data_IF_119600386111
#
_entry.id   IF_119600386111
#
_cell.length_a   1.000
_cell.length_b   1.000
_cell.length_c   1.000
_cell.angle_alpha   90.00
_cell.angle_beta   90.00
_cell.angle_gamma   90.00
#
_symmetry.space_group_name_H-M   'P 1'
#
loop_
_entity.id
_entity.type
_entity.pdbx_description
1 polymer ?
#
# COMPACT_ATOMS: atom_id res chain seq x y z
N UNK A 1 -52.81 5.52 -43.16
CA UNK A 1 -52.13 6.45 -42.39
C UNK A 1 -51.83 6.04 -40.95
N UNK A 2 -51.17 5.15 -40.60
CA UNK A 2 -50.05 5.67 -40.09
C UNK A 2 -50.61 6.10 -37.96
N UNK A 3 -49.41 5.56 -37.05
CA UNK A 3 -48.37 4.46 -37.26
C UNK A 3 -48.59 3.51 -36.33
N UNK A 4 -47.94 2.16 -36.47
CA UNK A 4 -47.54 1.56 -35.08
C UNK A 4 -46.02 2.43 -34.36
N UNK A 5 -46.61 2.92 -33.50
CA UNK A 5 -45.05 3.07 -32.44
C UNK A 5 -45.07 1.66 -31.72
N UNK A 6 -44.07 1.04 -32.28
CA UNK A 6 -42.72 0.22 -31.68
C UNK A 6 -41.88 0.76 -30.88
N UNK A 7 -42.44 0.97 -29.41
CA UNK A 7 -40.79 1.34 -28.60
C UNK A 7 -40.00 0.59 -29.11
N UNK A 8 -38.48 0.77 -29.38
CA UNK A 8 -37.21 -0.09 -29.39
C UNK A 8 -36.84 -0.23 -28.10
N UNK A 9 -36.82 -0.68 -27.13
CA UNK A 9 -36.67 -1.04 -25.64
C UNK A 9 -35.04 -0.85 -26.56
N UNK A 10 -34.02 0.16 -26.04
CA UNK A 10 -32.49 0.87 -25.85
C UNK A 10 -31.99 -0.39 -25.31
N UNK A 11 -31.72 -1.87 -25.91
CA UNK A 11 -30.89 -2.72 -24.81
C UNK A 11 -29.47 -2.18 -24.67
N UNK A 12 -29.35 -1.67 -23.75
CA UNK A 12 -28.12 -1.01 -23.32
C UNK A 12 -27.27 -2.19 -23.44
N UNK A 13 -26.17 -2.46 -24.31
CA UNK A 13 -25.02 -3.35 -24.28
C UNK A 13 -24.33 -3.14 -23.18
N UNK A 14 -24.85 -4.58 -21.62
CA UNK A 14 -24.10 -4.84 -20.62
C UNK A 14 -22.43 -4.37 -20.75
N UNK A 15 -22.23 -2.87 -20.33
CA UNK A 15 -21.11 -2.17 -20.05
C UNK A 15 -19.96 -3.51 -19.32
N UNK A 16 -19.08 -4.26 -20.36
CA UNK A 16 -17.61 -5.35 -19.26
C UNK A 16 -17.33 -4.38 -18.16
N UNK A 17 -17.21 -5.07 -16.81
CA UNK A 17 -17.43 -4.58 -16.15
C UNK A 17 -15.42 -4.08 -15.77
N UNK A 18 -15.38 -2.70 -15.17
CA UNK A 18 -14.07 -2.19 -15.45
C UNK A 18 -13.06 -3.08 -14.24
N UNK A 19 -11.91 -3.42 -14.88
CA UNK A 19 -10.45 -4.23 -14.37
C UNK A 19 -10.34 -3.29 -13.41
N UNK A 20 -9.78 -4.44 -12.25
CA UNK A 20 -8.90 -3.67 -10.93
C UNK A 20 -7.85 -4.70 -10.79
N UNK A 21 -6.67 -4.18 -10.62
CA UNK A 21 -5.49 -4.53 -10.51
C UNK A 21 -5.06 -4.24 -8.53
N UNK A 22 -5.12 -4.97 -7.49
CA UNK A 22 -4.50 -4.52 -6.55
C UNK A 22 -2.82 -5.22 -6.39
N UNK A 23 -1.95 -4.85 -6.25
CA UNK A 23 -0.87 -4.88 -6.17
C UNK A 23 -0.52 -4.79 -4.27
N UNK A 24 0.26 -6.53 -4.31
CA UNK A 24 0.93 -6.36 -2.49
C UNK A 24 2.18 -5.83 -2.27
N UNK A 25 2.78 -5.50 -1.45
CA UNK A 25 3.71 -5.17 -0.81
C UNK A 25 5.39 -4.72 -2.09
N UNK A 26 6.15 -4.04 -2.12
CA UNK A 26 7.31 -4.19 -3.71
C UNK A 26 8.68 -4.34 -2.70
N UNK A 27 8.47 -2.95 -1.60
CA UNK A 27 9.66 -3.18 -0.44
C UNK A 27 10.98 -3.06 -1.63
N UNK A 28 11.37 -2.12 -2.62
CA UNK A 28 12.37 -1.23 -3.11
C UNK A 28 12.88 -2.84 -3.99
N UNK A 29 12.19 -3.59 -5.02
CA UNK A 29 12.16 -4.56 -5.48
C UNK A 29 11.83 -4.18 -6.70
N UNK A 30 12.54 -3.26 -7.67
CA UNK A 30 12.61 -2.84 -9.27
C UNK A 30 11.87 -3.68 -10.17
N UNK A 31 12.71 -4.98 -10.17
CA UNK A 31 13.36 -6.23 -10.98
C UNK A 31 11.80 -6.78 -10.72
N UNK A 32 11.13 -7.38 -9.62
CA UNK A 32 9.71 -7.62 -9.36
C UNK A 32 9.00 -6.51 -9.71
N UNK A 33 8.91 -5.82 -9.91
CA UNK A 33 7.96 -4.98 -10.13
C UNK A 33 7.69 -5.03 -11.43
N UNK A 34 8.75 -4.54 -11.91
CA UNK A 34 8.97 -4.37 -13.83
C UNK A 34 8.67 -5.43 -14.21
N UNK A 35 9.10 -6.80 -14.01
CA UNK A 35 8.40 -8.00 -14.23
C UNK A 35 6.67 -8.52 -13.98
N UNK A 36 6.25 -8.40 -12.80
CA UNK A 36 4.76 -8.19 -12.41
C UNK A 36 4.23 -7.15 -13.28
N UNK A 37 5.26 -5.95 -13.36
CA UNK A 37 3.75 -5.34 -14.45
C UNK A 37 3.73 -5.50 -15.99
N UNK A 38 4.77 -6.00 -16.20
CA UNK A 38 4.65 -6.73 -17.76
C UNK A 38 4.30 -8.08 -18.20
N UNK A 39 4.05 -8.47 -16.69
CA UNK A 39 3.04 -9.91 -16.93
C UNK A 39 1.37 -9.49 -16.96
N UNK A 40 1.01 -8.59 -16.08
CA UNK A 40 -0.22 -7.78 -16.20
C UNK A 40 -0.62 -7.71 -17.91
N UNK A 41 0.22 -7.07 -17.99
CA UNK A 41 0.08 -5.96 -19.81
C UNK A 41 -0.11 -6.90 -20.51
N UNK A 42 0.80 -8.49 -20.52
CA UNK A 42 0.68 -9.25 -21.48
C UNK A 42 -0.81 -9.90 -21.28
N UNK A 43 -1.16 -9.98 -19.73
CA UNK A 43 -2.12 -11.25 -19.46
C UNK A 43 -3.65 -10.62 -19.98
N UNK A 44 -3.59 -9.37 -19.70
CA UNK A 44 -4.73 -8.73 -19.44
C UNK A 44 -5.15 -7.76 -20.92
N UNK A 45 -6.08 -8.01 -21.67
CA UNK A 45 -6.61 -7.23 -22.98
C UNK A 45 -6.18 -6.07 -22.84
N UNK A 46 -5.75 -5.59 -23.54
CA UNK A 46 -4.91 -3.84 -24.10
C UNK A 46 -6.18 -3.47 -23.65
N UNK A 47 -7.01 -3.03 -24.01
CA UNK A 47 -8.41 -2.37 -23.81
C UNK A 47 -8.25 -2.05 -22.29
N UNK A 48 -8.96 -3.27 -21.71
CA UNK A 48 -9.04 -3.55 -20.34
C UNK A 48 -7.82 -2.87 -19.58
N UNK A 49 -6.75 -3.36 -20.12
CA UNK A 49 -5.49 -2.74 -19.51
C UNK A 49 -5.69 -0.91 -19.29
N UNK A 50 -5.59 -0.62 -20.33
CA UNK A 50 -6.06 0.91 -20.19
C UNK A 50 -6.39 1.64 -19.67
N UNK A 51 -7.83 1.37 -19.19
CA UNK A 51 -8.65 1.74 -18.60
C UNK A 51 -8.78 1.07 -16.64
N UNK A 52 -7.61 0.46 -16.81
CA UNK A 52 -7.86 -0.01 -15.34
C UNK A 52 -7.66 0.19 -14.86
N UNK A 53 -8.30 0.32 -13.17
CA UNK A 53 -8.13 0.82 -11.88
C UNK A 53 -7.07 -0.26 -11.25
N UNK A 54 -5.76 0.78 -11.40
CA UNK A 54 -4.53 -0.23 -9.91
C UNK A 54 -4.04 0.32 -8.97
N UNK A 55 -4.56 -0.40 -7.78
CA UNK A 55 -4.35 -0.22 -6.60
C UNK A 55 -3.19 -0.82 -6.44
N UNK A 56 -2.18 -0.37 -5.85
CA UNK A 56 -0.87 -0.26 -4.95
C UNK A 56 -0.79 -0.54 -3.70
N UNK A 57 -0.87 -1.51 -3.00
CA UNK A 57 -1.33 -1.68 -1.61
C UNK A 57 -0.52 -0.90 -0.22
N UNK A 58 0.78 -0.60 -0.65
CA UNK A 58 1.91 0.29 0.20
C UNK A 58 3.23 -0.73 0.02
N UNK A 59 4.14 0.13 0.94
CA UNK A 59 5.55 -0.98 1.32
C UNK A 59 6.35 -0.67 0.01
N UNK A 60 6.16 0.42 -0.49
CA UNK A 60 7.15 0.82 -1.71
C UNK A 60 8.84 0.53 -1.29
N UNK A 61 9.02 1.51 -0.26
CA UNK A 61 10.40 1.33 0.26
C UNK A 61 11.18 0.11 1.20
N UNK A 62 12.29 0.42 1.97
CA UNK A 62 12.81 -0.78 2.77
C UNK A 62 12.86 -2.10 2.27
N UNK A 63 14.18 -2.47 2.92
CA UNK A 63 14.57 -4.30 2.31
C UNK A 63 15.10 -4.33 1.06
N UNK A 64 14.30 -3.91 -0.01
CA UNK A 64 14.72 -4.16 -0.91
C UNK A 64 16.15 -2.92 -1.68
N UNK A 65 16.98 -2.96 -2.46
CA UNK A 65 17.68 -2.11 -2.82
C UNK A 65 17.63 -0.83 -3.48
N UNK A 66 16.11 -0.76 -4.38
CA UNK A 66 16.05 0.02 -5.44
C UNK A 66 14.79 0.99 -5.24
N UNK A 67 14.78 1.04 -3.56
CA UNK A 67 13.87 2.05 -3.74
C UNK A 67 13.23 3.11 -4.29
N UNK A 68 14.45 4.05 -4.80
CA UNK A 68 14.37 4.93 -5.37
C UNK A 68 13.76 4.98 -7.15
N UNK A 69 14.39 3.67 -7.43
CA UNK A 69 13.90 3.53 -8.89
C UNK A 69 12.22 3.00 -8.70
N UNK A 70 12.04 2.10 -7.56
CA UNK A 70 10.32 2.00 -7.24
C UNK A 70 9.97 2.95 -7.62
N UNK A 71 9.65 4.23 -6.40
CA UNK A 71 9.37 5.56 -6.73
C UNK A 71 9.11 6.25 -8.11
N UNK A 72 10.56 5.94 -8.57
CA UNK A 72 10.36 6.58 -9.92
C UNK A 72 9.84 6.07 -10.82
N UNK A 73 9.54 4.32 -11.23
CA UNK A 73 8.59 3.71 -12.14
C UNK A 73 7.23 4.13 -11.50
N UNK A 74 6.37 4.28 -9.94
CA UNK A 74 5.54 4.65 -9.55
C UNK A 74 5.09 5.59 -10.20
N UNK A 75 6.11 7.01 -10.03
CA UNK A 75 5.55 8.26 -10.65
C UNK A 75 5.53 7.96 -12.32
N UNK A 76 5.92 7.49 -13.12
CA UNK A 76 5.94 7.52 -14.49
C UNK A 76 4.83 6.70 -15.01
N UNK A 77 4.03 6.28 -14.06
CA UNK A 77 2.12 5.08 -14.63
C UNK A 77 1.72 6.48 -14.80
N UNK A 78 1.69 7.46 -14.44
CA UNK A 78 0.30 8.13 -14.77
C UNK A 78 0.67 9.08 -16.10
N UNK A 79 1.80 9.00 -16.29
CA UNK A 79 2.28 9.90 -17.85
C UNK A 79 2.22 8.46 -18.96
N UNK A 80 2.64 7.52 -18.33
CA UNK A 80 2.79 6.13 -19.39
C UNK A 80 1.61 5.30 -19.74
N UNK A 81 0.51 5.67 -18.91
CA UNK A 81 -0.79 4.77 -19.05
C UNK A 81 -1.97 6.03 -18.01
N UNK A 82 -2.08 6.97 -19.50
CA UNK A 82 -2.62 8.05 -19.09
C UNK A 82 -4.53 8.13 -18.82
N UNK A 83 -4.76 7.08 -19.18
CA UNK A 83 -6.74 6.68 -18.67
C UNK A 83 -6.66 5.28 -17.83
N UNK A 84 -5.53 4.96 -17.28
CA UNK A 84 -6.07 4.14 -16.41
C UNK A 84 -5.61 5.18 -14.84
N UNK A 85 -6.95 4.46 -13.87
CA UNK A 85 -6.65 5.34 -12.26
C UNK A 85 -5.65 4.63 -11.51
N UNK A 86 -4.33 5.43 -11.00
CA UNK A 86 -3.20 4.79 -10.49
C UNK A 86 -3.66 5.06 -8.85
N UNK A 87 -3.74 4.48 -8.03
CA UNK A 87 -4.35 4.59 -6.45
C UNK A 87 -2.82 3.89 -5.55
N UNK A 88 -2.41 4.75 -5.03
CA UNK A 88 -1.25 4.34 -3.99
C UNK A 88 -1.37 4.35 -2.76
N UNK A 89 -1.62 3.58 -1.88
CA UNK A 89 -2.11 3.81 -0.66
C UNK A 89 -0.51 3.37 0.22
N UNK A 90 -0.52 4.29 1.16
CA UNK A 90 0.58 4.96 2.74
C UNK A 90 0.69 3.08 2.66
N UNK A 91 1.59 2.53 2.77
CA UNK A 91 2.10 1.41 3.84
C UNK A 91 2.82 1.81 5.24
N UNK A 92 3.11 0.76 6.05
CA UNK A 92 3.66 1.12 7.64
C UNK A 92 5.33 1.68 7.20
N UNK A 93 5.61 1.38 6.05
CA UNK A 93 7.35 1.77 5.72
C UNK A 93 7.09 2.90 5.04
N UNK A 94 6.09 3.18 4.16
CA UNK A 94 5.88 4.56 3.56
C UNK A 94 5.79 5.61 4.00
N UNK A 95 4.97 5.18 5.13
CA UNK A 95 4.43 6.67 6.56
C UNK A 95 5.35 7.31 7.31
N UNK A 96 6.51 5.69 8.01
CA UNK A 96 7.76 6.11 8.78
C UNK A 96 8.63 6.84 7.14
N UNK A 97 8.84 6.27 6.29
CA UNK A 97 9.74 7.23 5.57
C UNK A 97 9.17 8.37 4.83
N UNK A 98 8.25 8.51 4.97
CA UNK A 98 7.40 10.04 4.75
C UNK A 98 7.45 11.18 6.21
N UNK A 99 7.22 10.31 7.02
CA UNK A 99 7.61 11.05 8.16
C UNK A 99 9.10 11.50 8.73
N UNK A 100 10.11 10.69 8.73
CA UNK A 100 11.80 11.14 8.25
C UNK A 100 11.80 12.06 6.95
N UNK A 101 11.36 12.33 5.81
CA UNK A 101 11.36 13.38 4.97
C UNK A 101 10.81 14.25 4.98
N UNK A 102 9.86 14.61 6.23
CA UNK A 102 9.06 15.87 6.78
C UNK A 102 7.92 15.87 5.69
N UNK A 103 7.47 14.71 5.08
CA UNK A 103 6.32 15.25 4.36
C UNK A 103 4.66 14.70 4.41
N UNK A 104 4.69 14.16 6.33
CA UNK A 104 3.54 14.04 7.17
C UNK A 104 2.98 15.82 7.42
N UNK A 105 1.26 15.03 6.80
CA UNK A 105 0.51 16.61 7.82
C UNK A 105 1.05 16.98 9.23
N UNK A 106 0.41 17.86 9.45
CA UNK A 106 0.83 18.44 11.41
C UNK A 106 -0.26 17.62 11.61
N UNK A 107 -0.41 17.17 12.88
CA UNK A 107 -1.32 16.60 13.30
C UNK A 107 -2.35 17.69 13.49
N UNK A 108 -3.81 17.05 13.36
CA UNK A 108 -5.45 17.88 12.89
C UNK A 108 -5.65 18.76 14.12
N UNK A 109 -5.07 18.83 15.37
CA UNK A 109 -5.47 19.41 16.70
C UNK A 109 -4.20 20.05 16.73
N UNK A 110 -3.19 20.62 16.09
CA UNK A 110 -2.39 21.17 16.31
C UNK A 110 -1.17 20.89 17.27
N UNK A 111 -1.28 19.75 18.25
CA UNK A 111 -0.16 18.72 18.94
C UNK A 111 1.11 18.77 18.26
N UNK A 112 2.37 18.79 18.97
CA UNK A 112 3.24 18.38 18.30
C UNK A 112 3.86 16.64 17.76
N UNK A 113 4.29 16.61 16.99
CA UNK A 113 4.71 14.93 16.31
C UNK A 113 5.54 14.56 17.84
N UNK A 114 6.25 15.15 18.71
CA UNK A 114 6.93 14.79 19.93
C UNK A 114 5.74 14.13 20.90
N UNK A 115 4.59 14.33 20.97
CA UNK A 115 3.20 14.17 21.79
C UNK A 115 2.93 12.04 21.17
N UNK A 116 3.81 11.99 19.83
CA UNK A 116 4.07 10.30 19.45
C UNK A 116 4.88 9.48 20.01
N UNK A 117 5.68 10.09 20.76
CA UNK A 117 7.09 9.46 21.41
C UNK A 117 6.58 8.53 22.87
N UNK A 118 5.26 8.95 23.66
CA UNK A 118 5.36 8.77 24.87
C UNK A 118 4.78 6.98 25.06
N UNK A 119 4.07 6.94 24.15
CA UNK A 119 3.48 5.43 24.52
C UNK A 119 4.95 4.34 24.31
N UNK A 120 5.91 4.98 23.32
CA UNK A 120 6.42 3.24 22.93
C UNK A 120 8.26 4.29 23.70
N UNK A 121 8.14 4.67 24.45
CA UNK A 121 9.44 4.93 25.10
C UNK A 121 10.62 4.11 25.42
N UNK A 122 9.90 3.30 26.22
CA UNK A 122 10.55 2.09 26.74
C UNK A 122 11.42 1.22 25.50
N UNK A 123 10.86 1.85 23.96
CA UNK A 123 11.49 0.68 23.17
C UNK A 123 12.86 1.56 22.23
N UNK A 124 12.58 2.96 23.16
CA UNK A 124 13.59 4.13 22.18
C UNK A 124 15.61 3.74 22.38
N UNK A 125 15.86 2.86 23.43
CA UNK A 125 17.20 2.15 23.90
C UNK A 125 17.23 0.94 22.93
N UNK A 126 16.63 -0.15 22.97
CA UNK A 126 16.66 -1.01 22.37
C UNK A 126 16.45 -0.65 20.38
N UNK A 127 15.63 -0.34 20.11
CA UNK A 127 15.61 0.41 18.79
C UNK A 127 16.56 1.80 18.01
N UNK A 128 16.95 2.61 18.76
CA UNK A 128 18.26 3.23 18.80
C UNK A 128 17.66 4.27 18.05
N UNK A 129 16.23 5.27 18.52
CA UNK A 129 16.07 5.87 17.92
C UNK A 129 16.44 7.11 17.45
N UNK A 130 16.24 7.44 15.81
CA UNK A 130 17.17 9.07 15.30
C UNK A 130 16.68 9.97 16.20
N UNK A 131 18.21 10.50 16.25
CA UNK A 131 18.41 11.69 17.57
C UNK A 131 19.21 12.78 16.45
N UNK A 132 19.39 12.82 15.31
CA UNK A 132 20.16 13.39 14.31
C UNK A 132 19.14 14.87 13.74
N UNK A 133 19.85 15.81 13.23
CA UNK A 133 18.89 17.13 12.79
C UNK A 133 17.69 16.57 12.71
N UNK A 134 16.88 17.56 13.24
CA UNK A 134 15.45 17.57 12.76
C UNK A 134 14.03 16.73 13.66
N UNK A 135 14.91 15.60 14.30
CA UNK A 135 14.18 14.85 15.14
C UNK A 135 13.02 15.02 16.11
N UNK A 136 13.30 16.49 16.61
CA UNK A 136 12.65 17.08 17.48
C UNK A 136 11.21 17.51 17.02
N UNK A 137 10.99 17.60 15.54
CA UNK A 137 9.66 17.74 15.09
C UNK A 137 9.21 16.33 13.93
N UNK A 138 9.50 15.30 14.49
CA UNK A 138 9.78 13.66 13.80
C UNK A 138 8.69 13.26 14.65
N UNK A 139 7.44 13.03 13.91
CA UNK A 139 6.73 12.13 14.30
C UNK A 139 7.31 10.36 14.63
N UNK A 140 7.07 9.52 15.73
CA UNK A 140 7.44 8.14 16.69
C UNK A 140 8.03 7.38 15.27
N UNK A 141 7.09 7.01 13.93
CA UNK A 141 7.66 6.06 13.23
C UNK A 141 8.70 6.72 12.26
N UNK A 142 9.26 8.15 11.93
CA UNK A 142 10.31 8.51 11.40
C UNK A 142 11.42 8.43 11.91
N UNK A 143 11.40 8.24 13.35
CA UNK A 143 12.88 8.36 14.30
C UNK A 143 12.84 6.90 14.66
N UNK A 144 11.91 5.84 14.81
CA UNK A 144 11.94 4.51 14.52
C UNK A 144 12.86 3.82 13.28
N UNK A 145 11.94 4.18 12.27
CA UNK A 145 12.69 4.12 11.09
C UNK A 145 14.44 4.12 10.41
N UNK A 146 14.93 5.70 10.86
CA UNK A 146 16.12 5.78 10.63
C UNK A 146 16.85 6.19 11.84
N UNK A 147 16.43 4.86 12.81
CA UNK A 147 16.91 3.89 13.67
C UNK A 147 18.16 3.18 13.69
N UNK A 148 19.25 2.82 14.68
CA UNK A 148 20.14 2.12 14.72
C UNK A 148 19.61 0.80 15.79
N UNK A 149 19.05 -0.20 15.25
CA UNK A 149 18.67 -1.09 15.86
C UNK A 149 19.74 -1.86 16.76
N UNK A 150 19.78 -2.17 18.17
CA UNK A 150 20.88 -2.34 18.91
C UNK A 150 20.80 -4.39 18.80
N UNK A 151 19.96 -4.99 18.47
CA UNK A 151 19.52 -6.31 18.23
C UNK A 151 19.62 -6.43 16.33
N UNK A 152 20.33 -7.44 16.38
CA UNK A 152 21.07 -7.51 15.05
C UNK A 152 19.83 -8.57 14.25
N UNK A 153 19.06 -9.68 14.66
CA UNK A 153 18.49 -10.60 14.03
C UNK A 153 17.03 -10.45 14.60
N UNK A 154 16.21 -10.48 13.14
CA UNK A 154 14.94 -10.43 13.56
C UNK A 154 14.16 -11.91 13.71
N UNK A 155 14.31 -12.54 14.85
CA UNK A 155 13.78 -13.95 14.68
C UNK A 155 12.38 -14.08 14.39
N UNK A 156 11.74 -13.22 13.76
CA UNK A 156 10.23 -13.67 13.21
C UNK A 156 10.42 -13.61 11.85
N UNK A 157 11.61 -13.37 11.47
CA UNK A 157 11.27 -13.36 9.50
C UNK A 157 13.12 -13.98 9.21
N UNK A 158 13.61 -14.28 10.25
CA UNK A 158 15.05 -15.16 9.89
C UNK A 158 15.79 -14.64 9.57
N UNK A 159 15.76 -13.51 9.55
CA UNK A 159 16.82 -11.98 8.86
C UNK A 159 17.76 -11.39 9.28
N UNK A 160 18.77 -10.59 9.07
CA UNK A 160 19.50 -9.87 9.72
C UNK A 160 18.52 -7.88 9.82
N UNK A 161 18.88 -7.04 10.36
CA UNK A 161 17.99 -6.16 10.26
C UNK A 161 19.17 -5.39 9.43
N UNK A 162 18.42 -4.61 8.46
CA UNK A 162 19.17 -3.83 7.55
C UNK A 162 19.33 -2.34 8.12
N UNK A 163 20.13 -2.15 9.17
CA UNK A 163 20.02 -0.72 9.56
C UNK A 163 19.64 -0.65 11.00
N UNK A 164 17.53 -0.90 10.61
CA UNK A 164 16.67 0.06 11.64
C UNK A 164 15.63 -1.26 11.94
N UNK A 165 14.69 -1.11 12.85
CA UNK A 165 13.36 -2.14 12.99
C UNK A 165 12.86 -2.25 11.38
N UNK A 166 12.78 -1.18 10.84
CA UNK A 166 12.04 -1.37 9.41
C UNK A 166 12.77 -1.96 8.46
N UNK A 167 14.28 -2.29 8.90
CA UNK A 167 14.93 -2.93 7.85
C UNK A 167 15.23 -1.17 6.35
N UNK A 168 15.43 -0.17 6.78
CA UNK A 168 15.58 1.07 6.88
C UNK A 168 16.79 1.42 5.27
N UNK A 169 17.99 0.66 6.20
CA UNK A 169 19.27 1.08 5.48
C UNK A 169 19.22 0.97 4.08
N UNK A 170 19.28 0.07 3.01
CA UNK A 170 18.88 -0.12 1.45
C UNK A 170 18.15 1.05 1.07
N UNK A 171 16.98 1.80 2.04
CA UNK A 171 16.58 2.79 0.86
C UNK A 171 17.07 4.02 1.13
N UNK A 172 18.40 3.89 2.35
CA UNK A 172 19.35 5.18 2.46
C UNK A 172 20.02 5.29 1.31
N UNK A 173 20.54 4.20 1.01
CA UNK A 173 21.87 3.90 0.23
C UNK A 173 20.99 3.85 -0.94
N UNK A 174 19.50 3.57 -1.47
CA UNK A 174 18.83 3.96 -2.89
C UNK A 174 19.09 5.14 -3.57
N UNK A 175 19.04 5.92 -2.39
CA UNK A 175 19.33 7.48 -2.03
C UNK A 175 20.43 8.56 -2.34
N UNK A 176 21.68 7.14 -2.59
CA UNK A 176 23.18 7.50 -2.21
C UNK A 176 23.68 7.96 -1.16
N UNK A 177 23.15 8.10 0.36
CA UNK A 177 23.24 8.04 1.31
C UNK A 177 23.14 6.86 2.56
N UNK A 178 24.20 7.20 3.61
CA UNK A 178 24.21 5.68 4.90
C UNK A 178 22.98 5.96 5.35
N UNK A 179 22.91 5.43 5.79
CA UNK A 179 21.47 4.64 7.11
C UNK A 179 21.91 5.50 8.45
N UNK A 180 20.46 6.62 8.15
CA UNK A 180 20.56 7.11 9.40
C UNK A 180 20.95 8.57 9.32
N UNK A 181 21.20 8.87 8.30
CA UNK A 181 21.71 10.28 7.86
C UNK A 181 20.72 11.42 7.25
N UNK A 182 21.19 12.55 8.38
CA UNK A 182 19.90 13.51 7.54
C UNK A 182 19.80 14.48 6.40
N UNK A 183 21.03 13.76 5.65
CA UNK A 183 20.93 14.21 3.98
C UNK A 183 20.34 13.57 3.56
N UNK A 184 19.43 12.31 3.99
CA UNK A 184 18.43 11.81 2.84
C UNK A 184 17.43 12.74 2.96
N UNK A 185 17.49 13.77 3.86
CA UNK A 185 16.17 14.83 3.32
C UNK A 185 16.30 15.72 2.08
N UNK A 186 17.79 15.57 2.02
CA UNK A 186 18.04 16.96 1.15
C UNK A 186 18.09 15.84 -0.36
N UNK A 187 18.85 14.60 -0.42
CA UNK A 187 18.81 13.69 -1.50
C UNK A 187 17.49 13.39 -2.15
N UNK A 188 16.34 12.78 -1.23
CA UNK A 188 15.43 12.13 -2.06
C UNK A 188 14.65 13.70 -2.63
N UNK A 189 14.13 13.49 -4.39
CA UNK A 189 13.71 14.37 -4.83
C UNK A 189 12.69 14.96 -4.12
N UNK A 190 11.87 16.02 -4.55
CA UNK A 190 11.13 16.92 -4.65
C UNK A 190 9.69 16.31 -5.27
N UNK A 191 9.49 15.42 -6.63
CA UNK A 191 8.93 14.48 -6.95
C UNK A 191 8.18 13.25 -6.06
N UNK A 192 9.26 12.95 -5.36
CA UNK A 192 9.34 11.66 -4.12
C UNK A 192 9.02 12.07 -3.41
N UNK A 193 9.39 13.00 -2.46
CA UNK A 193 8.35 13.63 -1.60
C UNK A 193 6.95 13.92 -1.79
N UNK A 194 6.57 14.54 -3.13
CA UNK A 194 5.49 14.86 -2.97
C UNK A 194 4.35 13.41 -3.36
N UNK A 195 5.20 12.62 -4.28
CA UNK A 195 4.76 11.20 -3.93
C UNK A 195 4.07 10.31 -3.02
N UNK A 196 4.88 10.59 -1.97
CA UNK A 196 4.97 10.62 -0.22
C UNK A 196 3.48 11.03 0.69
N UNK A 197 3.45 12.05 0.22
CA UNK A 197 2.89 13.38 0.46
C UNK A 197 1.63 12.55 0.17
N UNK A 198 1.22 12.49 -1.26
CA UNK A 198 -0.12 12.55 -2.07
C UNK A 198 -0.43 10.98 -1.58
N UNK A 199 0.68 9.87 -1.14
CA UNK A 199 -0.24 8.14 -1.00
C UNK A 199 -1.38 8.60 0.18
N UNK A 200 -2.73 7.72 0.17
CA UNK A 200 -3.83 7.84 0.85
C UNK A 200 -3.64 6.35 1.93
N UNK A 201 -4.50 6.67 2.88
CA UNK A 201 -4.23 5.68 3.93
C UNK A 201 -5.46 4.69 3.65
N UNK A 202 -6.33 5.00 3.24
CA UNK A 202 -7.26 4.32 2.55
C UNK A 202 -8.40 4.82 1.17
N UNK A 203 -8.30 3.89 0.19
CA UNK A 203 -9.18 3.97 -0.87
C UNK A 203 -10.37 3.28 -0.93
N UNK A 204 -11.87 4.05 -1.07
CA UNK A 204 -12.82 3.16 -1.21
C UNK A 204 -13.45 3.43 -3.23
N UNK A 205 -13.97 2.21 -3.13
CA UNK A 205 -14.63 2.37 -4.93
C UNK A 205 -16.13 1.72 -4.41
N UNK A 206 -17.14 2.39 -4.49
CA UNK A 206 -18.56 2.16 -4.58
C UNK A 206 -19.39 0.71 -5.05
N UNK A 207 -18.67 0.61 -6.73
CA UNK A 207 -18.84 -0.60 -7.39
C UNK A 207 -17.87 -1.44 -8.12
N UNK A 208 -17.19 -2.19 -7.84
CA UNK A 208 -16.16 -3.28 -8.35
C UNK A 208 -17.06 -4.58 -8.62
N UNK A 209 -16.44 -5.47 -9.56
CA UNK A 209 -17.17 -6.39 -10.12
C UNK A 209 -16.23 -7.80 -9.41
N UNK A 210 -16.79 -8.79 -8.78
CA UNK A 210 -15.96 -10.04 -8.30
C UNK A 210 -17.37 -11.12 -9.50
N UNK A 211 -16.00 -11.93 -10.16
CA UNK A 211 -16.56 -13.33 -10.29
C UNK A 211 -16.74 -14.43 -8.66
N UNK A 212 -17.74 -14.98 -8.63
CA UNK A 212 -17.97 -15.92 -7.60
C UNK A 212 -18.26 -17.13 -8.21
N UNK A 213 -18.60 -18.19 -7.60
CA UNK A 213 -19.47 -19.48 -8.01
C UNK A 213 -20.83 -19.14 -8.68
N UNK A 214 -21.86 -18.47 -7.91
CA UNK A 214 -22.82 -17.83 -8.26
C UNK A 214 -23.07 -16.87 -9.40
N UNK A 215 -21.76 -16.08 -10.06
CA UNK A 215 -21.49 -15.69 -10.92
C UNK A 215 -21.28 -14.22 -10.43
N UNK A 216 -20.77 -13.10 -10.96
CA UNK A 216 -20.15 -11.86 -11.37
C UNK A 216 -21.00 -11.11 -10.17
N UNK A 217 -20.47 -10.86 -8.86
CA UNK A 217 -21.33 -9.94 -7.91
C UNK A 217 -21.11 -8.57 -8.20
N UNK A 218 -21.50 -7.70 -7.47
CA UNK A 218 -21.37 -6.31 -7.45
C UNK A 218 -21.05 -6.04 -5.96
N UNK A 219 -19.43 -5.17 -5.46
CA UNK A 219 -19.26 -5.11 -4.51
C UNK A 219 -18.62 -3.58 -3.75
N UNK A 220 -18.91 -3.05 -2.93
CA UNK A 220 -17.78 -2.10 -2.31
C UNK A 220 -16.64 -2.44 -2.74
N UNK A 221 -15.78 -1.73 -2.23
CA UNK A 221 -14.05 -2.04 -2.35
C UNK A 221 -13.39 -1.16 -1.73
N UNK A 222 -13.32 -1.57 0.03
CA UNK A 222 -11.94 -0.99 0.50
C UNK A 222 -10.49 -1.40 0.62
N UNK A 223 -9.62 -0.23 -0.11
CA UNK A 223 -8.45 -1.16 0.10
C UNK A 223 -7.94 -0.16 1.05
N UNK A 224 -7.27 -1.13 2.60
CA UNK A 224 -6.09 -0.40 3.38
C UNK A 224 -5.29 -1.38 3.55
N UNK A 225 -4.15 -0.81 3.62
CA UNK A 225 -2.52 -1.45 3.36
C UNK A 225 -2.41 -2.33 4.66
N UNK A 226 -2.57 -2.70 5.86
CA UNK A 226 -3.21 -3.67 6.85
C UNK A 226 -4.56 -4.59 7.05
N UNK A 227 -5.22 -3.86 7.13
CA UNK A 227 -6.78 -3.97 7.59
C UNK A 227 -7.57 -2.70 8.48
N UNK A 228 -8.74 -3.00 8.86
CA UNK A 228 -9.28 -2.44 9.96
C UNK A 228 -9.69 -2.96 11.36
N UNK A 229 -9.94 -2.39 11.94
CA UNK A 229 -9.43 -2.63 13.53
C UNK A 229 -11.14 -3.59 13.89
N UNK A 230 -11.35 -4.39 14.22
CA UNK A 230 -12.64 -5.89 14.58
C UNK A 230 -13.34 -4.96 15.77
N UNK A 231 -12.97 -4.49 16.81
CA UNK A 231 -13.57 -3.83 17.80
C UNK A 231 -13.88 -2.11 17.54
N UNK A 232 -13.55 -1.71 16.50
CA UNK A 232 -13.86 0.05 16.14
C UNK A 232 -14.70 -0.04 14.66
N UNK A 233 -16.05 1.04 15.46
CA UNK A 233 -16.68 1.91 14.06
C UNK A 233 -16.01 2.02 12.86
N UNK A 234 -16.42 1.27 11.97
CA UNK A 234 -15.67 1.54 10.49
C UNK A 234 -15.96 2.74 10.09
N UNK A 235 -16.98 3.42 10.48
CA UNK A 235 -16.62 4.68 10.32
C UNK A 235 -16.06 5.69 10.10
N UNK A 236 -15.97 5.93 11.72
CA UNK A 236 -14.65 6.44 12.45
C UNK A 236 -13.77 6.28 12.33
N UNK A 237 -13.19 4.79 11.67
CA UNK A 237 -11.75 4.02 11.70
C UNK A 237 -11.34 5.20 9.69
N UNK A 238 -12.85 4.92 8.70
CA UNK A 238 -12.38 5.49 7.46
C UNK A 238 -11.81 7.03 7.67
N UNK A 239 -12.93 7.63 8.45
CA UNK A 239 -12.47 9.60 8.61
C UNK A 239 -11.32 9.70 9.79
N UNK A 240 -10.70 9.10 10.33
CA UNK A 240 -9.26 9.13 10.74
C UNK A 240 -8.73 8.81 9.64
N UNK A 241 -8.62 7.54 9.01
CA UNK A 241 -8.09 6.97 7.71
C UNK A 241 -7.73 8.58 6.71
N UNK A 242 -9.22 8.64 6.16
CA UNK A 242 -8.80 9.86 5.67
C UNK A 242 -8.60 11.34 5.28
N UNK A 243 -8.28 11.62 7.16
CA UNK A 243 -8.08 12.83 7.41
C UNK A 243 -6.47 12.48 7.45
N UNK A 244 -5.97 11.64 7.26
CA UNK A 244 -4.81 11.05 7.72
C UNK A 244 -4.05 11.52 9.32
N UNK A 245 -4.58 11.08 10.08
CA UNK A 245 -4.50 11.75 11.81
C UNK A 245 -3.10 10.78 12.00
N UNK A 246 -2.59 12.48 11.81
CA UNK A 246 -0.61 12.04 12.48
C UNK A 246 -0.66 11.35 14.05
N UNK A 247 -1.66 12.18 14.35
CA UNK A 247 -1.48 12.38 16.49
C UNK A 247 -1.54 10.64 16.77
N UNK A 248 -1.68 9.75 15.80
CA UNK A 248 -1.49 8.19 16.05
C UNK A 248 -0.06 7.60 16.45
N UNK A 249 0.14 7.16 17.42
CA UNK A 249 1.73 6.80 17.41
C UNK A 249 1.95 5.56 16.23
N UNK A 250 0.95 4.60 16.52
CA UNK A 250 1.24 3.75 15.30
C UNK A 250 -0.26 3.37 15.08
N UNK A 251 -0.29 3.74 13.77
CA UNK A 251 -1.36 3.89 12.99
C UNK A 251 -2.45 1.83 12.61
N UNK A 252 -3.12 1.31 13.31
CA UNK A 252 -3.92 -0.04 13.76
C UNK A 252 -4.08 0.22 12.11
N UNK A 253 -4.50 0.77 11.30
CA UNK A 253 -4.83 0.25 9.52
C UNK A 253 -3.74 0.26 8.76
N UNK A 254 -2.73 0.32 9.20
CA UNK A 254 -1.67 0.09 8.56
C UNK A 254 -0.81 -0.85 9.51
N UNK A 255 -0.46 -0.62 10.62
CA UNK A 255 0.64 -1.60 11.43
C UNK A 255 0.10 -3.02 11.76
N UNK A 256 -1.27 -3.11 11.66
CA UNK A 256 -1.62 -4.44 12.99
C UNK A 256 -1.48 -5.59 12.23
N UNK A 257 -1.58 -6.07 13.23
CA UNK A 257 -1.40 -7.76 12.60
C UNK A 257 -3.10 -8.91 13.04
N UNK A 258 -3.06 -9.46 13.81
CA UNK A 258 -4.26 -10.20 14.47
C UNK A 258 -5.48 -9.29 14.26
N UNK A 259 -5.22 -7.90 15.02
CA UNK A 259 -6.72 -7.00 15.54
C UNK A 259 -7.23 -6.88 13.84
N UNK A 260 -6.17 -6.46 12.70
CA UNK A 260 -7.16 -5.83 11.74
C UNK A 260 -7.09 -6.84 10.42
N UNK A 261 -6.78 -8.23 10.56
CA UNK A 261 -7.01 -9.44 9.74
C UNK A 261 -8.02 -10.02 9.32
N UNK A 262 -9.35 -9.86 10.30
CA UNK A 262 -10.68 -10.01 9.71
C UNK A 262 -11.33 -9.08 8.93
N UNK A 263 -12.24 -9.37 8.25
CA UNK A 263 -13.40 -8.01 7.99
C UNK A 263 -14.14 -7.59 9.34
N UNK A 264 -14.06 -6.33 9.54
CA UNK A 264 -15.03 -5.68 10.71
C UNK A 264 -16.73 -6.41 10.66
N UNK A 265 -17.39 -6.86 11.32
CA UNK A 265 -18.45 -7.02 11.45
C UNK A 265 -19.57 -6.23 10.33
N UNK A 266 -19.71 -4.67 10.44
CA UNK A 266 -20.33 -3.47 9.96
C UNK A 266 -20.40 -3.90 8.17
N UNK A 267 -19.14 -4.64 8.10
CA UNK A 267 -18.91 -4.90 6.50
C UNK A 267 -19.04 -6.16 6.04
N UNK A 268 -19.60 -6.96 7.03
CA UNK A 268 -20.18 -8.77 6.05
C UNK A 268 -21.64 -8.50 5.72
N UNK A 269 -22.23 -7.03 6.78
CA UNK A 269 -24.15 -6.92 6.13
C UNK A 269 -24.19 -6.45 4.20
N UNK A 270 -23.33 -5.97 4.09
CA UNK A 270 -23.11 -5.55 2.98
C UNK A 270 -21.97 -6.13 1.81
N UNK A 271 -22.08 -6.35 0.93
CA UNK A 271 -20.81 -7.47 0.03
C UNK A 271 -20.12 -5.89 0.19
N UNK A 272 -18.15 -6.43 0.61
CA UNK A 272 -17.84 -5.03 0.68
C UNK A 272 -16.19 -6.34 0.51
N UNK A 273 -15.46 -5.83 -0.77
CA UNK A 273 -14.65 -6.71 -0.08
C UNK A 273 -13.38 -5.55 0.37
N UNK A 274 -12.34 -6.13 1.47
CA UNK A 274 -11.38 -5.30 1.93
C UNK A 274 -10.45 -5.98 1.19
N UNK A 275 -9.14 -4.95 0.03
CA UNK A 275 -7.96 -5.91 0.31
C UNK A 275 -7.12 -4.98 0.90
N UNK A 276 -5.96 -5.58 1.18
CA UNK A 276 -4.83 -5.15 1.80
C UNK A 276 -3.23 -5.76 1.62
N UNK A 277 -2.14 -5.39 1.73
CA UNK A 277 -1.03 -6.07 1.98
C UNK A 277 -0.56 -6.61 2.97
N UNK A 278 0.76 -6.51 3.69
CA UNK A 278 1.28 -6.18 4.52
C UNK A 278 1.70 -7.35 5.04
N UNK A 279 0.98 -8.38 5.14
CA UNK A 279 0.79 -9.61 6.08
C UNK A 279 2.05 -10.64 5.80
N UNK A 280 2.34 -10.63 5.12
CA UNK A 280 3.22 -11.33 4.11
C UNK A 280 3.02 -12.97 3.71
N UNK A 281 1.96 -12.91 3.02
CA UNK A 281 0.93 -13.92 3.21
C UNK A 281 -0.07 -13.59 1.63
N UNK A 282 0.02 -14.08 0.65
CA UNK A 282 -1.45 -14.54 0.18
C UNK A 282 -2.75 -14.97 0.79
N UNK A 283 -3.18 -14.60 0.86
CA UNK A 283 -4.95 -15.21 1.59
C UNK A 283 -5.62 -14.62 1.04
N UNK A 284 -6.69 -15.50 0.31
CA UNK A 284 -7.95 -15.46 -0.27
C UNK A 284 -8.85 -16.17 0.39
N UNK A 285 -10.17 -15.23 1.09
CA UNK A 285 -11.15 -16.02 1.82
C UNK A 285 -12.25 -15.17 2.06
N UNK A 286 -12.97 -15.26 1.10
CA UNK A 286 -14.50 -14.84 0.60
C UNK A 286 -14.20 -13.45 0.21
N UNK A 287 -14.53 -11.95 0.74
CA UNK A 287 -14.37 -11.05 0.10
C UNK A 287 -13.14 -10.19 0.83
N UNK A 288 -12.34 -10.75 1.78
CA UNK A 288 -11.09 -10.69 2.15
C UNK A 288 -10.22 -11.15 1.49
N UNK A 289 -9.38 -9.93 0.98
CA UNK A 289 -7.67 -10.47 -0.01
C UNK A 289 -6.57 -9.88 1.07
N UNK A 290 -5.87 -10.51 0.52
CA UNK A 290 -4.88 -10.17 1.24
C UNK A 290 -3.57 -10.53 0.69
N UNK A 291 -2.67 -9.69 -0.03
CA UNK A 291 -2.09 -9.82 -1.49
C UNK A 291 -0.38 -9.35 -0.66
N UNK A 292 -0.03 -9.90 -0.05
CA UNK A 292 1.38 -9.80 0.16
C UNK A 292 2.30 -11.17 -0.31
N UNK A 293 2.50 -11.80 -1.03
CA UNK A 293 3.30 -12.92 -1.11
C UNK A 293 4.73 -12.92 -0.97
N UNK A 294 5.25 -11.52 -1.37
CA UNK A 294 6.30 -11.03 -0.89
C UNK A 294 6.81 -11.20 0.45
N UNK A 295 6.52 -9.97 1.35
CA UNK A 295 6.61 -9.93 2.83
C UNK A 295 8.33 -9.23 2.62
N UNK A 296 8.50 -8.27 1.26
CA UNK A 296 9.93 -7.92 1.07
C UNK A 296 10.70 -8.61 1.13
N UNK A 297 10.68 -9.94 0.63
CA UNK A 297 11.50 -11.11 1.10
C UNK A 297 12.40 -11.68 -0.58
N UNK A 298 13.39 -11.27 -0.75
CA UNK A 298 14.49 -11.31 -1.90
C UNK A 298 13.76 -12.64 -3.05
N UNK A 299 13.73 -14.00 -1.61
CA UNK A 299 13.04 -14.83 -2.27
C UNK A 299 11.80 -15.24 -3.22
N UNK A 300 11.13 -14.38 -2.50
CA UNK A 300 10.05 -14.30 -2.61
C UNK A 300 8.82 -14.21 -3.61
N UNK A 301 8.19 -13.95 -4.52
CA UNK A 301 6.98 -13.06 -5.94
C UNK A 301 6.96 -11.90 -5.06
N UNK A 302 6.39 -10.97 -5.73
CA UNK A 302 5.52 -10.02 -5.90
C UNK A 302 4.06 -10.55 -6.35
N UNK A 303 2.99 -10.62 -5.41
CA UNK A 303 1.60 -10.88 -6.24
C UNK A 303 1.11 -9.73 -6.95
N UNK A 304 0.06 -9.81 -7.83
CA UNK A 304 -1.26 -8.95 -7.43
C UNK A 304 -2.43 -10.09 -7.96
N UNK A 305 -3.62 -9.61 -7.46
CA UNK A 305 -4.83 -9.92 -7.90
C UNK A 305 -5.81 -9.05 -9.02
N UNK A 306 -6.63 -9.70 -9.68
CA UNK A 306 -6.91 -9.48 -10.86
C UNK A 306 -8.37 -9.34 -10.88
N UNK A 307 -9.53 -8.69 -10.92
CA UNK A 307 -10.67 -8.39 -10.90
C UNK A 307 -11.44 -8.04 -12.29
N UNK A 308 -12.29 -8.84 -12.65
CA UNK A 308 -13.29 -9.55 -11.87
C UNK A 308 -13.17 -11.08 -11.84
N UNK A 309 -12.12 -11.46 -12.03
CA UNK A 309 -11.64 -13.06 -12.00
C UNK A 309 -10.97 -13.63 -10.92
N UNK A 310 -10.39 -12.76 -10.40
CA UNK A 310 -9.49 -13.38 -8.82
C UNK A 310 -8.50 -14.13 -9.35
N UNK A 311 -7.98 -13.63 -10.28
CA UNK A 311 -6.73 -14.33 -11.00
C UNK A 311 -5.43 -13.74 -10.08
N UNK A 312 -4.51 -14.61 -9.85
CA UNK A 312 -2.95 -14.15 -9.59
C UNK A 312 -2.26 -13.90 -10.52
N UNK A 313 -1.97 -12.78 -10.41
CA UNK A 313 -0.54 -12.62 -11.30
C UNK A 313 0.81 -12.28 -10.36
N UNK A 314 2.13 -12.93 -10.70
CA UNK A 314 3.12 -12.74 -10.04
C UNK A 314 4.36 -12.06 -11.10
N UNK A 315 5.61 -11.39 -10.57
CA UNK A 315 6.47 -11.22 -11.30
C UNK A 315 7.30 -12.94 -11.89
N UNK A 316 7.00 -13.72 -11.19
CA UNK A 316 7.84 -14.86 -11.60
C UNK A 316 7.02 -15.81 -12.56
N UNK A 317 5.84 -15.75 -13.54
CA UNK A 317 5.02 -16.07 -14.10
C UNK A 317 6.03 -15.80 -15.59
N UNK A 318 5.72 -16.84 -15.80
CA UNK A 318 6.22 -17.13 -17.87
C UNK A 318 5.78 -17.02 -18.46
N UNK A 319 5.41 -16.31 -19.11
CA UNK A 319 4.24 -16.12 -20.03
C UNK A 319 4.99 -15.91 -21.36
N UNK A 320 4.53 -17.05 -22.20
CA UNK A 320 5.05 -17.30 -23.48
C UNK A 320 4.11 -15.66 -24.48
N UNK A 321 5.46 -15.08 -25.15
CA UNK A 321 4.68 -13.99 -25.71
C UNK A 321 4.60 -14.29 -27.28
#
# INVERSE_FOLDING_TARGET
MEGRNGGVEEHSIPRKPRLVCCIGDIHGFITKLQNLWSNLETLIDPVDFQTALIIFLGDYCDRGPDTREVIDFLISLRSNYPNQSHVFLSGNHDFAFAAFVGVLPPPPDGSEFSETWKEYTSSEEREGWFKGDGYEKMHLQGRRWAGTIKVKFNVTKGTEYQGSIYDAGPTFESYGVPHGSADLVKAVPDEHKKFLADMVWVHEEDDVCIQTEEGIKHCKLIAVHAGLERDEAVDEQLKTLKAKDTRVPKVGPLSGRASVWEIPKELTEKPTIVVSGHHGKLHIEGLRLIIDEGGGLEQNPVAAVVLPSMRIVRDTDKLAK
#
